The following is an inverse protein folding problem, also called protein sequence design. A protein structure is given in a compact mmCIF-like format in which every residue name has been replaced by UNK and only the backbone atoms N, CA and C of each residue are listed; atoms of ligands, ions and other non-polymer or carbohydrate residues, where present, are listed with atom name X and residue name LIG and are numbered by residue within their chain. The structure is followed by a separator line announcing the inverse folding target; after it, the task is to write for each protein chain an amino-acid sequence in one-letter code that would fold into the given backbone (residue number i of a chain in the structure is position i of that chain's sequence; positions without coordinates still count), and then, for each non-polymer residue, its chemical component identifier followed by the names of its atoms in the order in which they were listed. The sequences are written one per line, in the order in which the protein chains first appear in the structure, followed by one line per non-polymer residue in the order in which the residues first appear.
data_IF_695763367222
#
_entry.id   IF_695763367222
#
_cell.length_a   1.000
_cell.length_b   1.000
_cell.length_c   1.000
_cell.angle_alpha   90.00
_cell.angle_beta   90.00
_cell.angle_gamma   90.00
#
_symmetry.space_group_name_H-M   'P 1'
#
loop_
_entity.id
_entity.type
_entity.pdbx_description
1 polymer ?
#
# COMPACT_ATOMS: atom_id res chain seq x y z
N UNK A 1 14.55 1.25 -4.66
CA UNK A 1 13.17 1.43 -5.38
C UNK A 1 12.81 0.07 -5.68
N UNK A 2 11.63 0.14 -5.40
CA UNK A 2 10.56 -1.22 -5.52
C UNK A 2 10.20 -1.44 -6.90
N UNK A 3 9.88 -2.55 -7.54
CA UNK A 3 9.36 -2.85 -8.88
C UNK A 3 8.78 -4.45 -9.05
N UNK A 4 7.99 -4.63 -9.71
CA UNK A 4 7.41 -6.11 -9.89
C UNK A 4 6.16 -5.99 -9.47
N UNK A 5 5.74 -6.79 -9.20
CA UNK A 5 4.09 -7.63 -9.28
C UNK A 5 4.31 -8.66 -8.38
N UNK A 6 3.83 -9.32 -7.35
CA UNK A 6 3.81 -10.64 -6.31
C UNK A 6 2.55 -10.91 -6.01
N UNK A 7 2.11 -12.61 -6.07
CA UNK A 7 1.22 -12.51 -5.24
C UNK A 7 1.36 -13.77 -4.44
N UNK A 8 0.82 -13.27 -3.31
CA UNK A 8 0.69 -14.08 -2.17
C UNK A 8 -0.73 -14.09 -1.16
N UNK A 9 -0.85 -15.29 -0.65
CA UNK A 9 -2.32 -14.94 0.59
C UNK A 9 -2.25 -14.56 1.22
N UNK A 10 -3.56 -14.72 2.25
CA UNK A 10 -3.37 -13.60 3.24
C UNK A 10 -4.25 -15.19 4.06
N UNK A 11 -3.37 -15.12 5.56
CA UNK A 11 -3.66 -16.49 6.34
C UNK A 11 -5.33 -16.41 7.02
N UNK A 12 -5.98 -17.16 7.54
CA UNK A 12 -7.15 -16.65 8.32
C UNK A 12 -6.85 -15.54 9.59
N UNK A 13 -5.43 -15.33 10.31
CA UNK A 13 -5.56 -14.56 11.19
C UNK A 13 -5.14 -12.92 10.39
N UNK A 14 -5.29 -13.12 9.20
CA UNK A 14 -4.71 -11.47 8.54
C UNK A 14 -3.49 -11.33 7.87
N UNK A 15 -2.92 -12.54 8.38
CA UNK A 15 -1.07 -12.23 8.20
C UNK A 15 -0.93 -12.68 6.63
N UNK A 16 -0.02 -11.79 6.14
CA UNK A 16 0.58 -12.12 4.66
C UNK A 16 2.37 -12.28 5.02
N UNK A 17 2.47 -12.70 3.60
CA UNK A 17 4.16 -12.71 3.44
C UNK A 17 4.95 -11.82 2.58
N UNK A 18 5.41 -10.82 3.08
CA UNK A 18 6.16 -10.05 2.26
C UNK A 18 6.77 -10.69 1.33
N UNK A 19 6.52 -10.42 0.05
CA UNK A 19 8.03 -10.91 -1.07
C UNK A 19 9.26 -10.97 -0.84
N UNK A 20 9.99 -11.54 -0.77
CA UNK A 20 11.27 -11.87 -0.86
C UNK A 20 12.27 -10.78 -0.81
N UNK A 21 11.84 -9.96 -2.29
CA UNK A 21 12.73 -8.88 -3.40
C UNK A 21 12.19 -7.88 -2.51
N UNK A 22 10.95 -7.46 -2.29
CA UNK A 22 10.81 -6.63 -1.03
C UNK A 22 11.38 -6.20 0.32
N UNK A 23 11.46 -7.68 1.07
CA UNK A 23 11.68 -7.54 2.67
C UNK A 23 12.89 -6.97 3.07
N UNK A 24 14.08 -7.15 1.92
CA UNK A 24 15.26 -6.51 2.04
C UNK A 24 15.79 -5.25 2.19
N UNK A 25 14.64 -4.51 1.27
CA UNK A 25 14.78 -2.76 1.01
C UNK A 25 13.94 -2.25 1.84
N UNK A 26 12.70 -2.75 3.04
CA UNK A 26 11.82 -2.82 4.00
C UNK A 26 12.15 -2.32 4.93
N UNK A 27 13.31 -3.30 5.55
CA UNK A 27 14.32 -3.24 6.54
C UNK A 27 13.41 -4.05 8.11
N UNK A 28 13.39 -3.86 9.09
CA UNK A 28 12.93 -4.53 10.08
C UNK A 28 11.86 -4.58 10.70
N UNK A 29 11.50 -3.10 10.17
CA UNK A 29 10.32 -2.65 10.55
C UNK A 29 9.71 -1.47 9.39
N UNK A 30 8.25 -1.11 8.82
CA UNK A 30 7.77 -0.73 8.13
C UNK A 30 6.55 0.38 8.16
N UNK A 31 5.82 0.86 7.69
CA UNK A 31 4.66 1.50 7.81
C UNK A 31 3.48 1.13 6.55
N UNK A 32 2.45 0.69 7.06
CA UNK A 32 1.59 0.13 6.45
C UNK A 32 0.09 1.19 6.55
N UNK A 33 -0.46 1.96 5.41
CA UNK A 33 -1.66 3.06 5.34
C UNK A 33 -2.24 2.55 4.23
N UNK A 34 -3.71 3.39 4.50
CA UNK A 34 -4.47 3.71 3.22
C UNK A 34 -4.10 3.96 2.09
N UNK A 35 -4.13 2.93 0.94
CA UNK A 35 -3.62 3.55 -0.41
C UNK A 35 -4.72 4.55 -0.85
N UNK A 36 -4.94 4.72 -2.40
CA UNK A 36 -5.92 4.78 -3.40
C UNK A 36 -6.36 3.42 -3.74
N UNK A 37 -7.95 4.01 -4.49
CA UNK A 37 -8.57 2.64 -5.37
C UNK A 37 -8.28 1.40 -4.68
N UNK A 38 -8.83 1.75 -3.30
CA UNK A 38 -9.03 0.31 -2.38
C UNK A 38 -7.64 -0.36 -2.62
N UNK A 39 -6.38 0.38 -2.35
CA UNK A 39 -5.02 -0.47 -2.33
C UNK A 39 -4.34 0.12 -0.93
N UNK A 40 -3.36 -0.89 -0.11
CA UNK A 40 -2.81 -0.34 0.65
C UNK A 40 -1.57 0.05 0.54
N UNK A 41 -0.75 0.99 1.19
CA UNK A 41 0.68 1.67 0.90
C UNK A 41 1.44 0.85 1.97
N UNK A 42 2.85 0.52 1.29
CA UNK A 42 3.77 0.00 2.30
C UNK A 42 4.86 1.05 1.87
N UNK A 43 5.65 1.71 3.08
CA UNK A 43 6.55 2.61 3.19
C UNK A 43 7.58 1.87 4.06
N UNK A 44 9.12 1.92 3.35
CA UNK A 44 9.86 1.87 4.30
C UNK A 44 10.57 2.88 5.73
N UNK A 45 10.61 2.26 6.92
CA UNK A 45 11.01 3.66 7.53
C UNK A 45 11.75 4.84 7.33
N UNK A 46 12.65 4.60 6.56
CA UNK A 46 13.47 5.51 5.67
C UNK A 46 12.68 6.42 4.62
N UNK A 47 11.43 6.35 4.46
CA UNK A 47 11.03 6.86 3.32
C UNK A 47 9.67 7.77 3.93
N UNK A 48 9.26 7.08 5.35
CA UNK A 48 8.29 7.34 5.67
C UNK A 48 7.91 8.67 6.38
N UNK A 49 9.12 9.73 6.82
CA UNK A 49 8.99 11.10 7.08
C UNK A 49 9.02 11.97 6.14
N UNK A 50 9.57 11.31 4.88
CA UNK A 50 9.08 12.33 3.18
C UNK A 50 7.51 11.88 3.22
N UNK A 51 7.16 11.19 3.51
CA UNK A 51 5.49 10.57 3.16
C UNK A 51 4.46 11.89 4.02
N UNK A 52 5.36 11.52 5.32
CA UNK A 52 4.24 12.37 6.37
C UNK A 52 4.46 13.77 6.12
N UNK A 53 5.48 14.66 5.73
CA UNK A 53 5.76 15.44 4.85
C UNK A 53 4.97 15.94 3.83
N UNK A 54 4.81 15.28 3.20
CA UNK A 54 3.90 15.73 1.64
C UNK A 54 2.60 15.55 2.23
N UNK A 55 2.42 14.90 3.21
CA UNK A 55 0.76 14.93 3.74
C UNK A 55 0.18 15.69 4.59
N UNK A 56 1.19 16.44 5.19
CA UNK A 56 1.11 17.55 6.28
C UNK A 56 0.67 18.74 5.90
N UNK A 57 -0.80 19.55 6.29
CA UNK A 57 -1.35 20.67 6.20
C UNK A 57 -0.54 21.30 5.96
N UNK A 58 -0.78 22.51 4.99
CA UNK A 58 -0.06 23.77 4.57
C UNK A 58 -0.32 24.97 5.60
N UNK A 59 -1.10 24.75 6.14
CA UNK A 59 -1.68 25.42 7.64
C UNK A 59 -2.50 24.85 8.61
N UNK A 60 -3.15 25.74 9.64
CA UNK A 60 -3.93 24.70 10.41
C UNK A 60 -5.34 24.54 10.14
N UNK A 61 -5.84 26.20 8.86
CA UNK A 61 -6.81 26.29 7.99
C UNK A 61 -7.00 25.73 6.83
N UNK A 62 -6.28 24.68 6.42
CA UNK A 62 -6.04 24.07 5.18
C UNK A 62 -6.88 22.83 5.58
N UNK A 63 -8.23 22.59 5.24
CA UNK A 63 -8.79 21.53 5.81
C UNK A 63 -8.87 20.54 4.65
N UNK A 64 -8.26 21.02 3.29
CA UNK A 64 -8.49 19.95 2.65
C UNK A 64 -7.12 18.87 2.72
N UNK A 65 -5.81 19.34 3.41
CA UNK A 65 -4.74 18.67 3.71
C UNK A 65 -4.86 18.25 5.15
N UNK A 66 -5.57 19.02 6.00
CA UNK A 66 -6.02 18.30 7.72
C UNK A 66 -7.03 16.50 7.07
N UNK A 67 -7.92 16.68 5.99
CA UNK A 67 -8.48 15.80 5.58
C UNK A 67 -7.73 14.50 5.21
N UNK A 68 -6.73 14.97 4.07
CA UNK A 68 -5.94 13.98 3.35
C UNK A 68 -5.13 13.35 4.52
N UNK A 69 -4.06 14.14 5.57
CA UNK A 69 -3.56 13.93 6.86
C UNK A 69 -4.33 13.00 7.37
N UNK A 70 -5.16 13.69 8.45
CA UNK A 70 -6.08 12.16 8.67
C UNK A 70 -6.61 10.59 8.21
N UNK A 71 -7.08 10.95 6.96
CA UNK A 71 -7.09 9.93 5.96
C UNK A 71 -6.12 8.92 5.68
N UNK A 72 -4.69 9.59 5.70
CA UNK A 72 -4.01 8.51 5.59
C UNK A 72 -2.88 8.19 6.67
N UNK A 73 -2.73 9.51 7.53
CA UNK A 73 -1.11 9.49 8.68
C UNK A 73 -2.03 8.16 9.82
N UNK A 74 -3.66 9.01 9.70
CA UNK A 74 -4.56 8.31 10.70
C UNK A 74 -4.74 7.09 10.63
N UNK A 75 -4.65 6.13 9.63
CA UNK A 75 -4.67 4.99 9.37
C UNK A 75 -3.25 4.35 9.46
N UNK A 76 -2.29 4.78 9.64
CA UNK A 76 -0.83 4.31 9.69
C UNK A 76 -0.54 3.76 10.37
N UNK A 77 0.38 2.47 10.69
CA UNK A 77 0.42 1.57 11.21
C UNK A 77 1.80 0.93 10.65
N UNK A 78 2.75 0.95 12.46
CA UNK A 78 3.98 0.83 12.22
C UNK A 78 4.07 -0.99 12.66
N UNK A 79 4.49 -1.71 11.39
CA UNK A 79 4.40 -3.39 11.24
C UNK A 79 5.69 -3.96 11.36
N UNK A 80 5.86 -4.91 12.09
CA UNK A 80 7.10 -5.64 12.04
C UNK A 80 6.71 -7.37 11.80
N UNK A 81 7.51 -7.80 11.00
CA UNK A 81 6.96 -8.84 10.23
C UNK A 81 7.65 -10.12 11.36
N UNK A 82 6.72 -10.98 11.68
CA UNK A 82 7.20 -12.16 13.02
C UNK A 82 8.32 -13.17 12.45
N UNK A 83 8.83 -14.32 13.07
CA UNK A 83 9.88 -15.12 12.70
C UNK A 83 9.78 -15.63 11.42
N UNK A 84 8.37 -15.99 10.83
CA UNK A 84 8.64 -16.53 9.39
C UNK A 84 8.50 -15.45 8.29
N UNK A 85 8.27 -14.11 8.33
CA UNK A 85 8.87 -13.36 7.94
C UNK A 85 7.09 -12.33 7.17
N UNK A 86 6.33 -13.41 7.96
CA UNK A 86 4.65 -12.41 8.26
C UNK A 86 4.12 -11.09 8.25
N UNK A 87 3.87 -10.77 7.79
CA UNK A 87 3.28 -9.11 8.89
C UNK A 87 1.51 -9.32 8.70
N UNK A 88 1.39 -9.22 10.47
CA UNK A 88 -0.11 -8.73 10.32
C UNK A 88 -1.00 -7.38 9.87
N UNK A 89 -1.85 -7.84 9.01
CA UNK A 89 -2.20 -6.44 8.71
C UNK A 89 -3.59 -6.07 9.59
N UNK A 90 -3.57 -5.11 10.04
CA UNK A 90 -4.52 -4.46 10.59
C UNK A 90 -5.87 -4.66 10.12
N UNK A 91 -7.12 -4.90 11.05
CA UNK A 91 -8.54 -5.10 10.56
C UNK A 91 -9.33 -3.96 9.48
N UNK A 92 -8.98 -2.42 10.00
CA UNK A 92 -9.39 -1.60 9.68
C UNK A 92 -8.70 -0.91 7.91
N UNK A 93 -7.48 -1.67 7.91
CA UNK A 93 -6.68 -1.27 6.14
C UNK A 93 -7.11 -2.75 5.65
N UNK A 94 -7.62 -4.27 5.99
CA UNK A 94 -7.85 -5.56 5.14
C UNK A 94 -9.41 -4.70 4.93
N UNK A 95 -10.21 -4.20 5.90
CA UNK A 95 -11.80 -3.72 5.45
C UNK A 95 -11.70 -2.62 4.20
N UNK A 96 -10.37 -1.40 4.35
CA UNK A 96 -10.64 -0.90 3.46
C UNK A 96 -9.69 -0.97 2.07
N UNK A 97 -9.37 -2.22 1.78
CA UNK A 97 -9.15 -3.13 0.68
C UNK A 97 -9.54 -3.82 0.18
N UNK A 98 -11.04 -4.36 1.10
CA UNK A 98 -11.71 -5.61 0.31
C UNK A 98 -10.92 -6.71 0.33
N UNK A 99 -9.89 -6.69 1.36
CA UNK A 99 -9.13 -8.18 1.51
C UNK A 99 -9.67 -9.21 3.04
N UNK A 100 -10.09 -10.51 2.62
CA UNK A 100 -10.54 -11.13 3.58
C UNK A 100 -9.79 -12.18 4.35
N UNK A 101 -9.69 -12.85 5.20
CA UNK A 101 -8.49 -14.01 5.75
C UNK A 101 -9.08 -14.88 4.66
N UNK A 102 -7.96 -15.46 3.99
CA UNK A 102 -8.19 -16.47 2.96
C UNK A 102 -7.92 -16.18 1.44
N UNK A 103 -8.25 -14.77 1.01
CA UNK A 103 -7.77 -14.17 -0.39
C UNK A 103 -6.24 -14.18 -0.24
N UNK A 104 -6.27 -14.30 -1.69
CA UNK A 104 -5.33 -13.41 -2.27
C UNK A 104 -4.84 -12.09 -2.67
N UNK A 105 -3.91 -11.70 -2.71
CA UNK A 105 -3.20 -10.28 -2.74
C UNK A 105 -2.38 -10.18 -3.53
N UNK A 106 -2.46 -9.22 -3.91
CA UNK A 106 -0.79 -8.39 -5.42
C UNK A 106 -0.04 -7.46 -4.30
N UNK A 107 1.13 -7.88 -4.21
CA UNK A 107 1.84 -6.82 -3.57
C UNK A 107 2.95 -5.77 -4.83
N UNK A 108 2.53 -4.86 -5.34
CA UNK A 108 3.18 -4.10 -6.94
C UNK A 108 4.09 -3.10 -5.99
N UNK A 109 5.51 -2.79 -6.17
CA UNK A 109 6.11 -2.38 -6.31
C UNK A 109 6.48 -0.70 -6.71
N UNK A 110 6.29 0.22 -6.48
CA UNK A 110 6.13 1.41 -6.99
C UNK A 110 7.11 2.58 -6.46
N UNK A 111 8.56 2.52 -7.19
CA UNK A 111 9.86 3.16 -6.95
C UNK A 111 9.77 3.01 -5.04
N UNK A 112 9.15 4.10 -4.73
CA UNK A 112 9.57 4.70 -3.19
C UNK A 112 8.26 3.42 -2.15
N UNK A 113 7.35 2.99 -2.74
CA UNK A 113 6.29 2.24 -2.29
C UNK A 113 5.94 1.06 -2.61
N UNK A 114 5.26 0.57 -1.95
CA UNK A 114 4.85 -1.06 -2.43
C UNK A 114 3.40 -0.63 -2.03
N UNK A 115 2.57 -1.31 -2.85
CA UNK A 115 0.99 -1.46 -3.04
C UNK A 115 0.59 -2.67 -2.50
N UNK A 116 -0.31 -2.62 -1.82
CA UNK A 116 -1.35 -4.08 -1.38
C UNK A 116 -2.52 -4.31 -1.91
N UNK A 117 -2.61 -4.97 -3.34
CA UNK A 117 -4.17 -5.13 -3.27
C UNK A 117 -5.08 -6.52 -3.40
N UNK A 118 -6.00 -6.49 -2.89
CA UNK A 118 -7.02 -7.60 -3.25
C UNK A 118 -6.81 -8.05 -4.83
N UNK A 119 -6.85 -9.06 -5.15
CA UNK A 119 -7.29 -9.86 -6.35
C UNK A 119 -7.95 -9.46 -7.24
N UNK A 120 -9.06 -9.14 -6.39
CA UNK A 120 -10.34 -9.12 -7.47
C UNK A 120 -9.73 -6.92 -7.67
N UNK A 121 -9.59 -6.49 -6.76
CA UNK A 121 -9.02 -5.01 -7.04
C UNK A 121 -7.92 -4.77 -7.87
N UNK A 122 -7.05 -5.53 -8.10
CA UNK A 122 -5.76 -5.42 -9.27
C UNK A 122 -6.10 -5.99 -9.70
N UNK A 123 -6.81 -6.86 -10.62
CA UNK A 123 -7.56 -7.74 -11.60
C UNK A 123 -8.34 -6.41 -12.74
N UNK A 124 -9.01 -6.06 -11.56
CA UNK A 124 -10.53 -4.63 -12.37
C UNK A 124 -9.79 -3.67 -12.25
N UNK A 125 -8.19 -3.35 -11.59
CA UNK A 125 -7.53 -2.06 -12.21
C UNK A 125 -7.00 -2.20 -13.94
N UNK A 126 -6.60 -3.30 -13.60
CA UNK A 126 -5.60 -3.44 -14.86
C UNK A 126 -6.82 -3.93 -15.91
N UNK A 127 -7.84 -4.33 -16.17
CA UNK A 127 -8.75 -4.64 -16.90
C UNK A 127 -9.39 -3.56 -17.83
N UNK A 128 -9.23 -2.52 -16.69
CA UNK A 128 -9.65 -1.21 -17.18
C UNK A 128 -8.69 -0.37 -18.26
N UNK A 129 -7.50 -0.77 -17.73
CA UNK A 129 -6.16 -0.07 -18.52
C UNK A 129 -6.50 -0.40 -19.78
N UNK A 130 -6.88 -0.19 -21.12
CA UNK A 130 -6.58 -0.92 -22.71
C UNK A 130 -5.19 0.42 -23.27
N UNK A 131 -5.25 -0.56 -24.26
CA UNK A 131 -3.70 0.34 -24.99
C UNK A 131 -3.97 1.65 -25.56
N UNK A 132 -5.25 2.17 -25.76
CA UNK A 132 -5.51 3.47 -25.75
C UNK A 132 -5.77 4.17 -24.84
N UNK A 133 -6.13 3.99 -23.71
CA UNK A 133 -5.86 4.22 -22.34
C UNK A 133 -4.46 4.99 -21.86
N UNK A 134 -3.88 3.93 -22.05
CA UNK A 134 -2.10 3.60 -21.35
C UNK A 134 -1.51 4.84 -22.08
N UNK A 135 -1.67 4.93 -23.63
CA UNK A 135 -1.06 5.94 -24.60
C UNK A 135 -2.01 7.12 -24.22
N UNK A 136 -3.15 7.56 -23.58
CA UNK A 136 -3.51 8.36 -23.33
C UNK A 136 -3.08 9.34 -22.32
N UNK A 137 -2.87 8.46 -21.29
CA UNK A 137 -2.43 8.88 -19.73
C UNK A 137 -0.98 8.78 -19.96
N UNK A 138 -0.13 8.41 -21.07
CA UNK A 138 1.32 8.97 -21.05
C UNK A 138 1.50 10.09 -21.63
N UNK A 139 0.79 10.37 -22.35
CA UNK A 139 0.94 12.16 -23.49
C UNK A 139 0.81 12.73 -22.44
N UNK A 140 0.11 12.83 -21.38
CA UNK A 140 -0.87 13.31 -20.71
C UNK A 140 0.02 13.93 -19.48
N UNK A 141 1.26 13.50 -19.20
CA UNK A 141 1.77 13.28 -17.65
C UNK A 141 2.76 14.53 -17.90
#
# INVERSE_FOLDING_TARGET
MFSGAYEHSVDIKGRTVIPARFRNKLGSSFVITRGLHGCLWVFAQSAWPEVQRRLAPKSFLDVSGIKLERYFLGAACECVPDKQGRVAIPQMLLDHAGIKPGDDVWFVGLTDKIEIWSKQGWDAFNSALTEEEIERLGNSA
#
